data_IF_376213431020
#
_entry.id   IF_376213431020
#
_cell.length_a   1.000
_cell.length_b   1.000
_cell.length_c   1.000
_cell.angle_alpha   90.00
_cell.angle_beta   90.00
_cell.angle_gamma   90.00
#
_symmetry.space_group_name_H-M   'P 1'
#
loop_
_entity.id
_entity.type
_entity.pdbx_description
1 polymer ?
#
# COMPACT_ATOMS: atom_id res chain seq x y z
N UNK A 1 7.66 6.20 5.48
CA UNK A 1 7.80 4.86 6.00
C UNK A 1 6.76 4.87 7.28
N UNK A 2 6.12 5.55 8.14
CA UNK A 2 4.92 5.62 8.24
C UNK A 2 3.70 5.18 7.96
N UNK A 3 3.84 5.75 6.83
CA UNK A 3 1.94 5.35 6.16
C UNK A 3 2.13 4.04 5.83
N UNK A 4 2.95 3.33 5.34
CA UNK A 4 2.89 2.33 5.06
C UNK A 4 2.70 0.91 6.15
N UNK A 5 3.49 1.76 7.32
CA UNK A 5 2.94 0.42 8.28
C UNK A 5 1.62 0.92 9.25
N UNK A 6 0.96 2.10 9.05
CA UNK A 6 -0.46 2.45 9.24
C UNK A 6 -1.39 1.96 8.49
N UNK A 7 -1.23 2.27 7.15
CA UNK A 7 -2.21 1.49 6.11
C UNK A 7 -2.34 -0.16 6.14
N UNK A 8 -1.05 -1.20 6.48
CA UNK A 8 -1.00 -2.30 6.90
C UNK A 8 -1.35 -2.48 8.46
N UNK A 9 -1.23 -1.84 9.22
CA UNK A 9 -2.26 -2.14 10.39
C UNK A 9 -3.58 -1.76 10.19
N UNK A 10 -3.87 -1.13 9.47
CA UNK A 10 -5.51 -1.04 9.53
C UNK A 10 -6.10 -1.97 8.62
N UNK A 11 -5.08 -2.43 7.44
CA UNK A 11 -5.67 -3.95 6.55
C UNK A 11 -5.84 -4.70 7.09
N UNK A 12 -4.41 -5.24 8.05
CA UNK A 12 -4.41 -6.26 9.01
C UNK A 12 -5.63 -6.35 9.98
N UNK A 13 -6.22 -5.29 10.90
CA UNK A 13 -7.06 -5.22 12.07
C UNK A 13 -8.45 -5.12 10.84
N UNK A 14 -8.57 -5.22 10.05
CA UNK A 14 -9.99 -5.12 9.09
C UNK A 14 -10.49 -6.41 8.72
N UNK A 15 -9.26 -6.66 7.69
CA UNK A 15 -9.12 -7.81 7.58
C UNK A 15 -9.00 -9.15 8.25
N UNK A 16 -8.60 -9.39 9.75
CA UNK A 16 -8.56 -9.75 10.76
C UNK A 16 -10.21 -9.74 11.07
N UNK A 17 -10.82 -9.25 11.67
CA UNK A 17 -12.31 -8.99 12.32
C UNK A 17 -13.09 -9.33 11.06
N UNK A 18 -13.31 -9.22 9.93
CA UNK A 18 -13.80 -9.38 8.75
C UNK A 18 -14.08 -10.82 8.78
N UNK A 19 -12.52 -11.41 8.48
CA UNK A 19 -12.42 -13.09 8.36
C UNK A 19 -12.71 -13.88 9.73
N UNK A 20 -12.26 -13.21 10.36
CA UNK A 20 -13.07 -14.07 12.21
C UNK A 20 -14.04 -13.83 12.53
N UNK A 21 -14.81 -12.53 12.33
CA UNK A 21 -16.47 -12.72 13.06
C UNK A 21 -17.21 -13.27 11.74
N UNK A 22 -16.92 -12.93 10.61
CA UNK A 22 -17.94 -13.85 9.52
C UNK A 22 -19.22 -12.55 9.30
N UNK A 23 -20.21 -13.68 9.06
CA UNK A 23 -21.40 -12.82 8.60
C UNK A 23 -21.51 -11.78 8.13
N UNK A 24 -22.34 -10.52 8.86
CA UNK A 24 -22.97 -9.43 8.74
C UNK A 24 -21.92 -8.73 8.91
N UNK A 25 -20.85 -8.95 9.82
CA UNK A 25 -20.33 -8.26 10.18
C UNK A 25 -18.70 -8.33 8.80
N UNK A 26 -18.73 -9.16 8.14
CA UNK A 26 -17.80 -9.46 7.42
C UNK A 26 -18.37 -8.47 6.14
N UNK A 27 -19.56 -8.61 5.66
CA UNK A 27 -20.41 -8.33 4.74
C UNK A 27 -19.96 -6.61 5.15
N UNK A 28 -20.82 -6.18 6.06
CA UNK A 28 -20.49 -4.72 6.09
C UNK A 28 -19.00 -4.17 5.96
N UNK A 29 -17.78 -4.65 6.45
CA UNK A 29 -16.70 -4.22 6.10
C UNK A 29 -16.39 -4.29 4.69
N UNK A 30 -16.43 -5.92 4.08
CA UNK A 30 -16.19 -6.35 2.88
C UNK A 30 -16.88 -4.98 1.91
N UNK A 31 -18.42 -4.52 2.31
CA UNK A 31 -18.87 -3.48 1.15
C UNK A 31 -18.32 -1.91 1.52
N UNK A 32 -18.01 -1.56 2.84
CA UNK A 32 -17.17 -0.65 2.86
C UNK A 32 -15.39 -0.67 1.91
N UNK A 33 -14.94 -1.60 1.94
CA UNK A 33 -13.51 -2.25 0.95
C UNK A 33 -14.31 -1.65 -0.39
N UNK A 34 -15.29 -2.10 -0.84
CA UNK A 34 -15.39 -2.36 -2.25
C UNK A 34 -15.63 -0.75 -2.33
N UNK A 35 -16.51 -0.51 -1.59
CA UNK A 35 -17.03 1.43 -1.99
C UNK A 35 -15.31 2.09 -2.28
N UNK A 36 -14.54 1.78 -1.26
CA UNK A 36 -13.31 2.64 -1.60
C UNK A 36 -12.21 2.38 -2.68
N UNK A 37 -12.51 1.07 -3.20
CA UNK A 37 -11.97 0.09 -4.01
C UNK A 37 -12.39 0.46 -5.29
N UNK A 38 -13.32 0.81 -5.35
CA UNK A 38 -14.42 1.34 -6.61
C UNK A 38 -13.98 2.46 -7.15
N UNK A 39 -12.81 3.72 -6.50
CA UNK A 39 -12.70 4.51 -6.55
C UNK A 39 -11.10 4.42 -7.69
N UNK A 40 -11.26 5.03 -8.78
CA UNK A 40 -10.36 4.82 -9.57
C UNK A 40 -8.66 5.74 -8.90
N UNK A 41 -7.86 4.78 -8.35
CA UNK A 41 -6.78 5.37 -7.66
C UNK A 41 -5.88 6.57 -8.44
N UNK A 42 -5.21 6.81 -9.51
CA UNK A 42 -4.61 7.58 -9.49
C UNK A 42 -5.22 8.83 -10.29
N UNK A 43 -6.49 8.66 -10.97
CA UNK A 43 -7.56 9.84 -11.42
C UNK A 43 -7.92 10.79 -9.71
N UNK A 44 -8.19 9.81 -8.80
CA UNK A 44 -8.62 10.25 -7.26
C UNK A 44 -7.18 11.39 -6.83
N UNK A 45 -6.47 10.90 -7.13
CA UNK A 45 -5.18 10.96 -6.33
C UNK A 45 -4.33 12.54 -6.59
N UNK A 46 -4.86 12.64 -7.93
CA UNK A 46 -4.70 13.74 -9.62
C UNK A 46 -5.35 14.71 -8.94
N UNK A 47 -6.65 14.38 -8.91
CA UNK A 47 -7.98 15.70 -8.78
C UNK A 47 -7.69 16.14 -7.05
N UNK A 48 -7.18 15.74 -6.21
CA UNK A 48 -7.12 16.16 -5.11
C UNK A 48 -5.84 17.08 -5.00
N UNK A 49 -5.05 16.10 -5.71
CA UNK A 49 -3.57 17.53 -5.87
C UNK A 49 -3.71 18.54 -6.67
N UNK A 50 -4.66 18.34 -7.30
CA UNK A 50 -5.03 20.00 -8.14
C UNK A 50 -5.94 20.53 -7.19
N UNK A 51 -6.49 20.69 -6.38
CA UNK A 51 -7.43 20.96 -5.33
C UNK A 51 -6.32 21.95 -4.14
N UNK A 52 -4.59 21.21 -4.48
CA UNK A 52 -4.25 22.16 -3.63
C UNK A 52 -4.01 23.89 -4.21
N UNK A 53 -4.15 24.77 -3.28
CA UNK A 53 -3.50 25.79 -3.54
C UNK A 53 -2.37 26.11 -4.25
N UNK A 54 -2.41 26.94 -5.31
CA UNK A 54 -0.83 27.09 -6.02
C UNK A 54 -0.25 27.72 -4.73
N UNK A 55 0.93 27.48 -4.64
CA UNK A 55 1.95 27.86 -3.70
C UNK A 55 2.23 27.60 -2.60
N UNK A 56 1.03 26.31 -2.20
CA UNK A 56 1.24 25.00 -0.96
C UNK A 56 2.23 24.77 -1.05
N UNK A 57 2.80 24.97 0.46
CA UNK A 57 3.91 24.34 0.69
C UNK A 57 4.22 22.80 0.69
N UNK A 58 5.32 22.12 0.55
CA UNK A 58 5.55 20.82 -0.31
C UNK A 58 5.71 20.25 0.80
N UNK A 59 5.54 20.52 2.19
CA UNK A 59 5.13 19.38 3.11
C UNK A 59 3.43 19.41 2.99
N UNK A 60 2.87 20.06 2.75
CA UNK A 60 1.49 19.98 2.54
C UNK A 60 1.13 18.78 1.36
N UNK A 61 1.83 18.93 0.88
CA UNK A 61 1.43 18.21 -0.54
C UNK A 61 2.92 16.95 -0.57
N UNK A 62 3.23 16.54 -0.01
CA UNK A 62 3.71 15.28 0.64
C UNK A 62 2.75 14.93 1.63
N UNK A 63 2.87 15.55 2.55
CA UNK A 63 1.15 14.73 3.60
C UNK A 63 0.27 14.38 2.82
N UNK A 64 -0.49 15.16 1.85
CA UNK A 64 -1.73 15.38 1.05
C UNK A 64 -1.66 13.71 0.49
N UNK A 65 -0.66 13.80 -0.35
CA UNK A 65 -0.25 12.48 -1.01
C UNK A 65 0.08 10.96 -0.46
N UNK A 66 0.99 11.30 0.72
CA UNK A 66 0.81 10.24 1.91
C UNK A 66 -0.33 9.80 2.37
N UNK A 67 -0.98 10.66 2.53
CA UNK A 67 -2.68 10.06 3.31
C UNK A 67 -3.49 9.54 2.50
N UNK A 68 -3.54 9.91 1.29
CA UNK A 68 -4.37 9.44 0.14
C UNK A 68 -3.63 7.79 -0.17
N UNK A 69 -2.36 7.98 -0.42
CA UNK A 69 -1.65 6.25 -0.35
C UNK A 69 -2.11 5.67 1.24
N UNK A 70 -2.29 6.17 2.27
CA UNK A 70 -2.63 5.38 3.16
C UNK A 70 -4.32 4.93 3.14
N UNK A 71 -5.06 6.54 2.94
CA UNK A 71 -6.36 6.06 3.13
C UNK A 71 -6.89 4.80 1.89
N UNK A 72 -6.40 4.90 0.94
CA UNK A 72 -6.54 4.01 -0.39
C UNK A 72 -6.13 2.65 -0.38
N UNK A 73 -4.52 2.65 0.23
CA UNK A 73 -4.04 1.16 -0.04
C UNK A 73 -4.07 0.13 0.53
N UNK A 74 -5.18 0.35 2.06
CA UNK A 74 -5.16 -1.00 2.67
C UNK A 74 -6.49 -1.33 2.45
N UNK A 75 -7.09 -1.46 1.63
CA UNK A 75 -8.35 -2.07 1.23
C UNK A 75 -7.60 -3.88 0.43
N UNK A 76 -7.02 -3.42 -0.29
CA UNK A 76 -6.31 -4.68 -0.92
C UNK A 76 -6.29 -5.61 0.04
N UNK A 77 -5.16 -5.11 0.89
CA UNK A 77 -4.49 -5.82 2.17
C UNK A 77 -5.39 -6.60 3.11
N UNK A 78 -6.65 -5.83 3.56
CA UNK A 78 -7.98 -5.90 4.28
C UNK A 78 -8.47 -7.17 3.57
N UNK A 79 -8.31 -7.27 2.20
CA UNK A 79 -9.44 -8.54 1.35
C UNK A 79 -8.32 -9.78 1.56
N UNK A 80 -7.09 -9.72 1.24
CA UNK A 80 -6.17 -10.71 1.41
C UNK A 80 -5.59 -11.12 2.68
N UNK A 81 -5.99 -10.72 3.64
CA UNK A 81 -5.70 -10.88 5.32
C UNK A 81 -7.34 -11.83 5.68
N UNK A 82 -8.15 -11.12 5.17
CA UNK A 82 -9.70 -12.12 5.41
C UNK A 82 -9.70 -13.06 4.60
N UNK A 83 -9.11 -13.58 3.58
CA UNK A 83 -9.13 -14.11 2.37
C UNK A 83 -8.15 -15.88 3.12
N UNK A 84 -7.01 -15.55 3.26
CA UNK A 84 -6.27 -16.07 4.70
C UNK A 84 -7.05 -16.78 5.82
N UNK A 85 -7.34 -15.86 6.64
CA UNK A 85 -8.14 -16.38 7.64
C UNK A 85 -9.23 -16.82 7.78
N UNK A 86 -10.04 -17.15 6.44
CA UNK A 86 -11.15 -17.87 5.82
C UNK A 86 -10.45 -18.96 5.79
N UNK A 87 -9.69 -19.28 5.26
CA UNK A 87 -8.82 -20.36 4.71
C UNK A 87 -8.45 -21.00 5.74
N UNK A 88 -7.78 -20.46 6.48
CA UNK A 88 -7.17 -20.98 8.11
C UNK A 88 -8.05 -21.64 8.91
N UNK A 89 -9.21 -20.81 8.93
CA UNK A 89 -10.28 -21.45 10.28
C UNK A 89 -10.88 -22.78 10.10
N UNK A 90 -10.91 -22.64 8.58
CA UNK A 90 -11.21 -24.37 7.84
C UNK A 90 -10.05 -25.42 8.35
N UNK A 91 -9.26 -25.46 8.47
CA UNK A 91 -7.72 -26.35 9.22
C UNK A 91 -8.54 -27.08 10.26
N UNK A 92 -7.55 -28.43 9.43
CA UNK A 92 -8.33 -29.43 11.32
C UNK A 92 -7.62 -28.99 12.91
N UNK A 93 -6.66 -28.94 12.47
CA UNK A 93 -5.98 -28.00 13.91
C UNK A 93 -7.28 -27.29 14.82
N UNK A 94 -7.25 -26.18 13.91
CA UNK A 94 -8.41 -24.76 14.56
C UNK A 94 -10.13 -25.94 14.91
N UNK A 95 -10.91 -26.54 14.38
CA UNK A 95 -11.20 -26.83 14.59
C UNK A 95 -11.18 -27.73 15.91
N UNK A 96 -10.19 -29.02 16.02
CA UNK A 96 -9.67 -29.33 17.05
C UNK A 96 -9.69 -28.43 18.22
N UNK A 97 -9.13 -27.80 17.88
CA UNK A 97 -8.99 -26.39 19.07
C UNK A 97 -9.92 -25.79 19.63
N UNK A 98 -10.63 -25.61 18.47
CA UNK A 98 -12.39 -25.41 19.20
C UNK A 98 -13.02 -26.79 19.79
N UNK A 99 -12.84 -27.73 19.79
CA UNK A 99 -13.62 -28.89 20.20
C UNK A 99 -12.86 -29.10 21.57
N UNK A 100 -11.49 -28.43 21.98
CA UNK A 100 -11.05 -28.70 22.73
C UNK A 100 -11.59 -27.30 23.89
N UNK A 101 -12.65 -26.29 23.60
CA UNK A 101 -12.90 -25.82 24.55
C UNK A 101 -12.28 -24.01 24.29
N UNK A 102 -11.13 -24.21 23.51
CA UNK A 102 -9.87 -22.94 23.55
C UNK A 102 -10.45 -21.71 22.88
N UNK A 103 -10.26 -20.72 23.39
CA UNK A 103 -11.05 -19.30 23.27
C UNK A 103 -10.72 -18.78 21.65
N UNK A 104 -11.66 -18.45 21.64
CA UNK A 104 -11.73 -17.77 19.88
C UNK A 104 -10.44 -16.71 19.95
N UNK A 105 -10.26 -15.55 20.82
CA UNK A 105 -9.36 -15.20 20.66
C UNK A 105 -7.87 -15.74 20.76
N UNK A 106 -7.80 -16.49 22.11
CA UNK A 106 -6.50 -17.65 22.14
C UNK A 106 -6.14 -18.34 20.59
N UNK A 107 -7.15 -18.67 19.98
CA UNK A 107 -7.33 -19.30 18.46
C UNK A 107 -6.45 -18.24 17.46
N UNK A 108 -7.56 -17.09 17.37
CA UNK A 108 -7.13 -15.97 16.74
C UNK A 108 -5.02 -15.78 16.80
N UNK A 109 -5.11 -15.07 18.23
CA UNK A 109 -3.76 -15.36 18.34
C UNK A 109 -2.42 -15.88 18.46
N UNK A 110 -2.57 -17.43 18.74
CA UNK A 110 -1.64 -17.92 18.63
C UNK A 110 -1.81 -19.00 17.51
N UNK A 111 -2.85 -19.17 16.44
CA UNK A 111 -2.49 -20.08 15.80
C UNK A 111 -3.02 -19.55 14.29
N UNK A 112 -4.08 -18.28 14.23
CA UNK A 112 -4.67 -17.92 12.81
C UNK A 112 -3.51 -16.83 12.50
N UNK A 113 -3.05 -16.20 13.69
CA UNK A 113 -1.95 -14.64 13.24
C UNK A 113 -0.44 -15.01 12.94
N UNK A 114 -0.02 -15.73 13.74
CA UNK A 114 1.22 -16.27 13.29
C UNK A 114 1.64 -16.97 12.05
N UNK A 115 0.44 -17.89 11.74
CA UNK A 115 0.29 -18.40 10.46
C UNK A 115 0.03 -17.64 9.21
N UNK A 116 -0.36 -16.19 9.09
CA UNK A 116 -0.20 -15.69 8.28
C UNK A 116 0.69 -14.52 8.03
N UNK A 117 1.52 -14.29 9.21
CA UNK A 117 2.39 -13.41 9.33
C UNK A 117 3.17 -12.78 7.99
N UNK A 118 3.55 -14.58 7.34
CA UNK A 118 4.38 -14.68 6.29
C UNK A 118 4.00 -13.69 5.12
N UNK A 119 2.39 -13.69 4.97
CA UNK A 119 1.91 -13.29 3.83
C UNK A 119 1.78 -11.96 4.16
N UNK A 120 1.36 -11.80 5.35
CA UNK A 120 1.40 -10.08 5.51
C UNK A 120 2.66 -9.71 5.32
N UNK A 121 3.65 -9.86 5.75
CA UNK A 121 5.32 -9.37 5.53
C UNK A 121 5.65 -9.36 4.15
N UNK A 122 5.57 -10.68 3.61
CA UNK A 122 5.55 -10.14 2.03
C UNK A 122 4.77 -9.04 1.04
N UNK A 123 3.20 -9.11 1.20
CA UNK A 123 2.54 -8.37 0.77
C UNK A 123 2.67 -6.60 1.41
N UNK A 124 3.83 -6.28 2.43
CA UNK A 124 4.23 -5.58 2.78
C UNK A 124 5.50 -4.53 2.55
N UNK A 125 5.83 -5.84 1.65
CA UNK A 125 7.47 -5.51 1.21
C UNK A 125 6.71 -5.10 -0.38
N UNK A 126 6.03 -5.70 -1.22
CA UNK A 126 5.35 -5.68 -2.56
C UNK A 126 4.89 -4.40 -1.92
N UNK A 127 3.89 -3.58 -1.61
CA UNK A 127 3.44 -2.69 -1.25
C UNK A 127 4.25 -1.28 -0.89
N UNK A 128 5.64 -1.57 -0.37
CA UNK A 128 6.86 -0.92 -0.64
C UNK A 128 6.83 -0.23 -2.05
N UNK A 129 7.36 -1.04 -2.86
CA UNK A 129 8.10 -1.02 -3.82
C UNK A 129 6.87 -0.25 -4.85
N UNK A 130 5.73 -1.02 -5.01
CA UNK A 130 4.57 -0.19 -4.96
C UNK A 130 4.13 1.47 -4.85
N UNK A 131 4.11 1.78 -3.71
CA UNK A 131 4.25 3.07 -2.95
C UNK A 131 5.71 3.62 -3.82
N UNK A 132 6.37 3.21 -3.91
CA UNK A 132 7.73 3.90 -4.76
C UNK A 132 7.44 4.15 -5.40
N UNK A 133 7.36 3.21 -6.80
CA UNK A 133 6.58 3.76 -7.95
C UNK A 133 5.23 4.83 -8.05
N UNK A 134 4.25 4.26 -7.18
CA UNK A 134 3.38 5.57 -7.29
C UNK A 134 3.99 7.08 -6.71
N UNK A 135 5.01 7.25 -6.31
CA UNK A 135 5.06 8.52 -5.19
C UNK A 135 5.93 9.11 -6.89
N UNK A 136 7.26 8.25 -7.37
CA UNK A 136 7.79 8.23 -8.72
C UNK A 136 6.88 8.92 -9.41
N UNK A 137 5.76 7.86 -9.69
CA UNK A 137 4.59 8.59 -11.22
C UNK A 137 4.22 9.67 -11.22
N UNK A 138 3.50 9.93 -9.88
CA UNK A 138 2.64 11.41 -9.34
C UNK A 138 3.72 12.36 -9.19
N UNK A 139 5.16 12.12 -8.54
CA UNK A 139 5.96 13.50 -8.70
C UNK A 139 6.44 13.61 -10.59
N UNK A 140 6.57 12.55 -11.09
CA UNK A 140 6.82 12.81 -12.68
C UNK A 140 5.60 13.90 -13.23
N UNK A 141 4.83 13.20 -13.13
CA UNK A 141 3.21 13.66 -13.61
C UNK A 141 3.19 15.35 -13.09
N UNK A 142 4.27 15.51 -12.11
CA UNK A 142 3.77 17.02 -11.34
C UNK A 142 2.74 17.12 -10.24
N UNK A 143 2.74 15.85 -9.78
CA UNK A 143 1.08 15.59 -8.94
C UNK A 143 1.70 15.44 -7.43
N UNK A 144 2.78 15.07 -7.18
CA UNK A 144 4.03 14.77 -6.00
C UNK A 144 4.98 15.62 -5.47
N UNK A 145 5.84 15.30 -5.59
CA UNK A 145 7.41 16.20 -4.93
C UNK A 145 7.70 17.50 -6.10
N UNK A 146 8.13 18.34 -5.49
CA UNK A 146 8.19 19.29 -6.38
C UNK A 146 9.35 19.71 -6.05
N UNK A 147 10.16 20.77 -7.28
CA UNK A 147 11.43 21.25 -6.59
C UNK A 147 11.32 22.39 -5.90
N UNK A 148 12.00 22.94 -4.49
CA UNK A 148 13.30 22.50 -4.93
C UNK A 148 13.68 21.08 -4.04
N UNK A 149 12.59 20.24 -3.27
CA UNK A 149 12.98 19.20 -2.83
C UNK A 149 12.94 17.64 -4.18
N UNK A 150 14.57 16.94 -3.36
CA UNK A 150 14.86 16.41 -4.77
C UNK A 150 13.99 14.74 -4.40
N UNK A 151 13.45 13.97 -5.24
CA UNK A 151 13.16 13.20 -5.48
C UNK A 151 12.97 12.15 -6.88
N UNK A 152 12.98 10.75 -6.90
CA UNK A 152 13.81 10.06 -7.98
C UNK A 152 12.62 10.57 -9.23
N UNK A 153 11.03 10.67 -8.77
CA UNK A 153 10.40 10.74 -9.52
C UNK A 153 9.85 12.40 -10.35
N UNK A 154 10.29 13.52 -9.30
CA UNK A 154 10.67 14.52 -9.88
C UNK A 154 11.93 14.79 -10.92
N UNK A 155 13.32 14.31 -10.57
CA UNK A 155 14.21 14.12 -11.33
C UNK A 155 13.91 13.56 -12.83
N UNK A 156 13.21 12.43 -12.79
CA UNK A 156 12.81 11.80 -14.32
C UNK A 156 11.85 13.12 -14.73
N UNK A 157 11.13 14.07 -14.60
CA UNK A 157 10.39 14.82 -15.07
C UNK A 157 11.53 16.17 -16.14
N UNK A 158 12.65 16.03 -16.11
CA UNK A 158 13.73 16.32 -16.64
C UNK A 158 13.58 15.20 -18.21
N UNK A 159 13.55 14.07 -18.15
CA UNK A 159 13.58 13.22 -19.40
C UNK A 159 12.29 13.56 -20.27
N UNK A 160 11.49 14.87 -20.03
CA UNK A 160 10.31 15.49 -20.68
C UNK A 160 10.97 16.76 -21.94
N UNK A 161 12.15 16.51 -21.87
CA UNK A 161 12.46 17.22 -22.68
C UNK A 161 13.65 16.91 -23.36
N UNK A 162 13.45 16.97 -25.00
CA UNK A 162 14.66 16.33 -25.95
C UNK A 162 15.94 16.36 -25.94
N UNK A 163 16.54 17.72 -25.50
CA UNK A 163 17.97 17.57 -24.97
C UNK A 163 18.52 16.73 -23.82
N UNK A 164 17.10 16.82 -22.91
CA UNK A 164 17.70 16.13 -22.00
C UNK A 164 17.88 14.58 -22.45
N UNK A 165 16.38 14.08 -22.91
CA UNK A 165 17.28 12.30 -23.39
C UNK A 165 18.48 12.17 -24.52
N UNK A 166 18.46 13.15 -25.02
CA UNK A 166 19.29 13.28 -26.48
C UNK A 166 20.92 13.29 -25.73
N UNK A 167 21.17 14.31 -25.03
CA UNK A 167 22.12 15.23 -24.84
C UNK A 167 22.57 14.80 -23.12
N UNK A 168 21.76 14.76 -22.58
CA UNK A 168 22.18 15.03 -21.13
C UNK A 168 21.15 13.89 -20.57
N UNK A 169 21.63 12.42 -21.12
CA UNK A 169 20.80 10.91 -20.66
C UNK A 169 20.80 10.19 -19.06
N UNK A 170 22.16 11.09 -18.68
CA UNK A 170 22.55 10.66 -17.31
C UNK A 170 21.39 11.36 -16.35
N UNK A 171 20.52 12.37 -16.21
CA UNK A 171 19.69 13.31 -15.68
C UNK A 171 18.47 12.55 -15.54
N UNK A 172 18.11 11.39 -16.57
CA UNK A 172 17.21 10.49 -16.12
C UNK A 172 17.41 9.05 -15.56
N UNK A 173 18.32 8.52 -16.77
CA UNK A 173 19.29 7.16 -16.43
C UNK A 173 19.41 6.51 -14.86
N UNK A 174 20.23 7.55 -14.31
CA UNK A 174 20.32 7.25 -12.84
C UNK A 174 19.22 7.06 -11.64
N UNK A 175 18.56 7.99 -12.24
CA UNK A 175 17.19 8.10 -11.16
C UNK A 175 16.01 6.63 -11.55
N UNK A 176 16.01 6.49 -12.99
CA UNK A 176 15.29 5.09 -13.34
C UNK A 176 16.25 4.12 -12.52
N UNK A 177 17.24 4.28 -12.68
CA UNK A 177 18.09 2.67 -12.34
C UNK A 177 17.63 3.10 -11.04
N UNK A 178 18.03 3.79 -10.03
CA UNK A 178 17.82 3.98 -8.46
C UNK A 178 16.18 3.28 -8.39
N UNK A 179 15.15 4.08 -8.98
CA UNK A 179 13.89 3.08 -8.66
C UNK A 179 13.93 1.88 -9.51
N UNK A 180 14.24 1.13 -10.15
CA UNK A 180 14.37 0.15 -10.67
C UNK A 180 15.39 -0.81 -9.76
N UNK A 181 16.46 -0.48 -9.28
CA UNK A 181 17.27 -1.45 -8.45
C UNK A 181 16.32 -1.62 -7.26
N UNK A 182 15.62 -0.35 -6.36
CA UNK A 182 14.97 -0.38 -5.06
C UNK A 182 13.66 -1.17 -5.21
N UNK A 183 13.00 -1.17 -5.80
CA UNK A 183 11.97 -1.81 -6.39
C UNK A 183 12.48 -3.35 -6.59
N UNK A 184 13.20 -3.63 -7.70
CA UNK A 184 14.14 -5.27 -7.64
C UNK A 184 14.37 -5.25 -6.70
N UNK A 185 15.03 -4.76 -6.01
CA UNK A 185 16.20 -6.06 -4.55
C UNK A 185 14.92 -6.23 -3.66
N UNK A 186 13.63 -5.30 -4.08
CA UNK A 186 12.57 -5.16 -2.14
C UNK A 186 11.98 -6.04 -2.90
N UNK A 187 12.09 -6.80 -4.16
CA UNK A 187 11.18 -8.02 -4.60
C UNK A 187 11.67 -9.70 -4.32
N UNK A 188 13.04 -9.32 -4.76
CA UNK A 188 14.16 -10.37 -4.09
C UNK A 188 14.26 -10.67 -3.26
N UNK A 189 14.18 -9.85 -2.01
CA UNK A 189 14.80 -10.41 -0.54
C UNK A 189 13.60 -10.62 -0.10
N UNK A 190 12.19 -10.86 -0.70
CA UNK A 190 11.10 -12.04 -0.13
C UNK A 190 11.34 -13.25 -0.25
#
# INVERSE_FOLDING_TARGET
>A
LGDVYKRQVLGVLIGMIAGFAGGRVDNVLMRITEIISSFPFYPMLISLSALLPPGASQTKRITMVMVLLGLLGWTSLARLVRGQILAERERDYITASRALGVKNKSIMDKHILPNILSIVIVNATLGYAGNLLSESGLSFLGFGVQEPTPSWGNMLTAAQTSDVLNIYWWRWVFPALAVFLVSFLSLIHI
#
